data_IF_368561672744
#
_entry.id   IF_368561672744
#
_cell.length_a   1.000
_cell.length_b   1.000
_cell.length_c   1.000
_cell.angle_alpha   90.00
_cell.angle_beta   90.00
_cell.angle_gamma   90.00
#
_symmetry.space_group_name_H-M   'P 1'
#
loop_
_entity.id
_entity.type
_entity.pdbx_description
1 polymer ?
#
# COMPACT_ATOMS: atom_id res chain seq x y z
N UNK A 1 37.24 -22.04 49.66
CA UNK A 1 36.41 -21.04 49.49
C UNK A 1 34.90 -21.48 49.64
N UNK A 2 34.37 -20.48 50.50
CA UNK A 2 32.74 -21.18 51.01
C UNK A 2 31.92 -21.21 49.57
N UNK A 3 30.96 -21.66 50.10
CA UNK A 3 29.95 -21.18 48.96
C UNK A 3 29.03 -19.89 49.16
N UNK A 4 29.41 -19.08 49.70
CA UNK A 4 28.95 -17.66 50.20
C UNK A 4 29.32 -16.70 48.73
N UNK A 5 30.93 -17.23 48.75
CA UNK A 5 31.69 -16.75 47.83
C UNK A 5 31.32 -16.70 45.93
N UNK A 6 30.85 -17.99 45.69
CA UNK A 6 30.68 -18.21 44.71
C UNK A 6 29.23 -17.70 44.05
N UNK A 7 28.49 -17.54 45.45
CA UNK A 7 27.10 -16.76 44.85
C UNK A 7 26.96 -15.19 44.88
N UNK A 8 28.11 -14.78 45.42
CA UNK A 8 28.07 -13.14 45.10
C UNK A 8 28.73 -12.37 43.89
N UNK A 9 29.53 -13.75 43.35
CA UNK A 9 30.64 -13.56 41.90
C UNK A 9 29.02 -14.02 40.87
N UNK A 10 28.07 -14.74 41.38
CA UNK A 10 27.05 -15.44 39.97
C UNK A 10 25.72 -13.89 40.22
N UNK A 11 25.93 -13.31 41.00
CA UNK A 11 25.01 -12.54 41.16
C UNK A 11 25.31 -10.86 40.79
N UNK A 12 26.62 -10.93 40.75
CA UNK A 12 27.54 -9.91 40.15
C UNK A 12 27.67 -9.55 38.74
N UNK A 13 27.88 -11.15 38.27
CA UNK A 13 27.33 -11.04 36.52
C UNK A 13 26.47 -11.21 36.20
N UNK A 14 25.47 -11.24 36.80
CA UNK A 14 24.14 -11.72 36.44
C UNK A 14 23.41 -9.74 35.98
N UNK A 15 24.12 -9.34 37.48
CA UNK A 15 23.69 -7.46 37.15
C UNK A 15 24.26 -6.96 36.46
N UNK A 16 25.49 -7.02 35.92
CA UNK A 16 26.45 -6.51 35.09
C UNK A 16 26.16 -6.85 33.36
N UNK A 17 25.58 -8.17 33.50
CA UNK A 17 25.10 -8.19 31.68
C UNK A 17 23.56 -7.97 31.78
N UNK A 18 22.83 -7.52 32.88
CA UNK A 18 21.54 -6.68 32.84
C UNK A 18 21.96 -5.40 32.90
N UNK A 19 22.67 -4.64 33.29
CA UNK A 19 23.01 -3.49 33.12
C UNK A 19 23.60 -3.30 31.48
N UNK A 20 24.60 -3.74 31.15
CA UNK A 20 25.18 -4.18 29.57
C UNK A 20 24.02 -4.26 28.70
N UNK A 21 22.94 -4.91 29.15
CA UNK A 21 21.70 -5.10 28.04
C UNK A 21 21.04 -4.09 27.75
N UNK A 22 20.79 -3.10 28.92
CA UNK A 22 20.03 -2.22 29.19
C UNK A 22 20.62 -0.61 28.50
N UNK A 23 22.11 -0.75 28.74
CA UNK A 23 23.03 0.32 27.80
C UNK A 23 22.44 0.35 26.32
N UNK A 24 22.77 -1.50 26.22
CA UNK A 24 22.90 -1.78 24.32
C UNK A 24 21.24 -1.57 23.95
N UNK A 25 20.33 -1.87 24.49
CA UNK A 25 18.87 -1.10 24.46
C UNK A 25 18.33 0.60 23.89
N UNK A 26 19.31 1.18 25.15
CA UNK A 26 19.58 2.77 25.20
C UNK A 26 20.21 3.27 23.85
N UNK A 27 21.21 2.32 23.44
CA UNK A 27 22.00 2.95 22.63
C UNK A 27 21.40 2.62 21.16
N UNK A 28 20.50 1.45 21.21
CA UNK A 28 19.89 1.87 19.69
C UNK A 28 19.59 2.65 19.29
N UNK A 29 19.69 3.58 18.13
CA UNK A 29 19.25 4.78 17.32
C UNK A 29 17.98 4.36 17.63
N UNK A 30 17.15 5.71 18.05
CA UNK A 30 15.72 5.96 17.99
C UNK A 30 15.95 6.56 16.77
N UNK A 31 14.59 5.42 16.11
CA UNK A 31 15.00 5.35 14.51
C UNK A 31 14.32 6.86 14.24
N UNK A 32 14.57 7.75 13.70
CA UNK A 32 14.48 8.83 13.61
C UNK A 32 12.99 8.71 12.79
N UNK A 33 12.17 9.54 13.21
CA UNK A 33 10.42 8.99 12.66
C UNK A 33 10.43 10.02 11.98
N UNK A 34 10.28 8.77 10.23
CA UNK A 34 10.60 9.04 9.25
C UNK A 34 9.17 10.25 9.26
N UNK A 35 9.15 11.29 8.50
CA UNK A 35 8.49 12.03 8.53
C UNK A 35 7.51 11.82 7.43
N UNK A 36 6.75 11.16 7.97
CA UNK A 36 5.42 10.31 6.77
C UNK A 36 4.59 11.61 6.02
N UNK A 37 4.81 11.71 4.83
CA UNK A 37 3.72 12.91 4.35
C UNK A 37 2.33 11.83 4.39
N UNK A 38 2.09 12.77 5.55
CA UNK A 38 0.64 12.32 5.11
C UNK A 38 0.15 13.44 4.07
N UNK A 39 -0.41 12.58 2.69
CA UNK A 39 -1.10 13.23 2.07
C UNK A 39 -2.60 13.69 2.16
N UNK A 40 -2.81 14.91 2.79
CA UNK A 40 -3.74 15.16 2.98
C UNK A 40 -4.72 15.80 1.65
N UNK A 41 -4.83 14.89 0.32
CA UNK A 41 -5.33 15.52 -0.89
C UNK A 41 -6.65 16.25 0.09
N UNK A 42 -6.98 17.36 -0.37
CA UNK A 42 -8.40 18.12 -0.32
C UNK A 42 -8.98 17.51 -1.82
N UNK A 43 -9.90 16.60 -1.15
CA UNK A 43 -11.10 15.72 -2.14
C UNK A 43 -11.83 17.31 -2.99
N UNK A 44 -11.44 17.89 -3.47
CA UNK A 44 -12.11 18.75 -4.67
C UNK A 44 -12.35 18.15 -5.44
N UNK A 45 -13.55 18.24 -5.90
CA UNK A 45 -14.39 17.61 -7.31
C UNK A 45 -13.45 17.98 -8.60
N UNK A 46 -12.77 16.73 -9.12
CA UNK A 46 -12.26 16.47 -10.16
C UNK A 46 -12.96 16.79 -11.81
N UNK A 47 -12.15 17.94 -12.96
CA UNK A 47 -13.08 17.96 -13.77
C UNK A 47 -12.25 16.14 -14.24
N UNK A 48 -13.45 15.40 -14.98
CA UNK A 48 -13.38 13.95 -14.91
C UNK A 48 -13.26 14.17 -16.37
N UNK A 49 -13.15 15.15 -17.19
CA UNK A 49 -13.51 14.76 -18.55
C UNK A 49 -12.17 15.52 -19.00
N UNK A 50 -11.46 16.86 -18.24
CA UNK A 50 -10.18 16.84 -17.91
C UNK A 50 -9.15 15.78 -18.02
N UNK A 51 -9.18 14.63 -16.71
CA UNK A 51 -8.57 14.13 -16.56
C UNK A 51 -8.70 12.38 -17.31
N UNK A 52 -9.94 12.44 -17.99
CA UNK A 52 -9.87 11.47 -19.03
C UNK A 52 -9.36 11.61 -19.98
N UNK A 53 -8.89 12.69 -20.62
CA UNK A 53 -8.19 13.25 -21.57
C UNK A 53 -6.89 12.98 -21.27
N UNK A 54 -6.57 13.65 -20.36
CA UNK A 54 -4.92 13.19 -19.88
C UNK A 54 -4.51 12.16 -19.76
N UNK A 55 -5.14 10.54 -20.04
CA UNK A 55 -4.85 9.44 -19.75
C UNK A 55 -5.04 8.89 -21.22
N UNK A 56 -6.06 9.89 -22.28
CA UNK A 56 -6.71 8.62 -23.39
C UNK A 56 -5.62 8.26 -24.27
N UNK A 57 -4.42 8.69 -24.16
CA UNK A 57 -2.93 8.07 -25.47
C UNK A 57 -3.02 6.79 -24.95
N UNK A 58 -2.92 6.40 -23.66
CA UNK A 58 -2.71 5.12 -22.82
C UNK A 58 -3.58 4.07 -22.80
N UNK A 59 -4.93 4.31 -22.66
CA UNK A 59 -6.08 3.73 -22.42
C UNK A 59 -6.51 2.76 -23.69
N UNK A 60 -6.64 1.93 -23.10
CA UNK A 60 -7.69 0.97 -24.39
C UNK A 60 -9.50 1.59 -24.19
N UNK A 61 -9.73 1.73 -23.56
CA UNK A 61 -11.03 2.79 -23.26
C UNK A 61 -11.21 4.07 -24.38
N UNK A 62 -12.44 4.47 -24.67
CA UNK A 62 -12.38 5.37 -25.84
C UNK A 62 -12.38 7.07 -24.40
N UNK A 63 -12.86 8.10 -24.48
CA UNK A 63 -12.66 9.28 -23.67
C UNK A 63 -14.14 9.30 -22.89
N UNK A 64 -15.50 8.92 -23.63
CA UNK A 64 -16.64 8.83 -22.32
C UNK A 64 -16.60 7.73 -22.09
N UNK A 65 -16.11 6.54 -22.08
CA UNK A 65 -16.10 5.27 -21.08
C UNK A 65 -14.90 5.92 -19.67
N UNK A 66 -13.76 6.52 -20.37
CA UNK A 66 -12.81 7.04 -19.37
C UNK A 66 -13.70 7.82 -18.50
N UNK A 67 -14.45 8.81 -18.61
CA UNK A 67 -15.10 9.97 -17.98
C UNK A 67 -16.17 9.33 -17.10
N UNK A 68 -16.59 7.89 -17.60
CA UNK A 68 -17.67 7.83 -16.74
C UNK A 68 -17.01 6.82 -15.59
N UNK A 69 -16.24 5.99 -16.28
CA UNK A 69 -15.17 4.83 -15.10
C UNK A 69 -14.71 6.15 -13.91
N UNK A 70 -14.23 7.49 -14.36
CA UNK A 70 -13.48 8.07 -13.63
C UNK A 70 -14.27 9.04 -12.32
N UNK A 71 -15.53 9.05 -12.89
CA UNK A 71 -16.77 9.29 -12.15
C UNK A 71 -17.09 8.48 -11.29
N UNK A 72 -17.34 7.17 -11.60
CA UNK A 72 -17.51 6.16 -10.73
C UNK A 72 -16.65 5.33 -9.44
N UNK A 73 -15.41 5.85 -10.23
CA UNK A 73 -14.27 5.89 -9.13
C UNK A 73 -13.89 6.62 -7.74
N UNK A 74 -14.51 7.71 -8.55
CA UNK A 74 -14.80 8.85 -7.58
C UNK A 74 -15.75 8.79 -6.26
N UNK A 75 -16.92 8.25 -6.70
CA UNK A 75 -17.98 7.74 -6.17
C UNK A 75 -17.76 6.80 -4.59
N UNK A 76 -16.91 5.75 -5.46
CA UNK A 76 -16.08 4.80 -4.77
C UNK A 76 -14.94 5.13 -3.33
N UNK A 77 -14.15 6.17 -4.01
CA UNK A 77 -13.11 7.19 -3.13
C UNK A 77 -13.98 7.78 -2.02
N UNK A 78 -14.88 8.36 -2.48
CA UNK A 78 -15.70 8.55 -0.89
C UNK A 78 -16.24 8.05 -0.41
N UNK A 79 -16.91 6.75 -1.28
CA UNK A 79 -18.03 5.95 -0.34
C UNK A 79 -16.55 4.95 0.61
N UNK A 80 -15.31 4.53 0.22
CA UNK A 80 -14.62 3.87 1.64
C UNK A 80 -12.84 4.69 1.42
N UNK A 81 -13.58 6.06 1.37
CA UNK A 81 -12.57 7.17 1.90
C UNK A 81 -11.05 6.49 1.33
N UNK A 82 -10.74 6.71 0.34
CA UNK A 82 -9.52 6.55 -0.31
C UNK A 82 -9.09 7.74 -1.59
N UNK A 83 -8.19 8.27 -1.05
CA UNK A 83 -7.78 9.20 -1.77
C UNK A 83 -7.88 9.19 -3.55
N UNK A 84 -9.00 10.18 -4.36
CA UNK A 84 -8.73 10.08 -5.57
C UNK A 84 -7.83 9.49 -5.95
N UNK A 85 -6.82 10.37 -6.42
CA UNK A 85 -5.30 10.48 -6.64
C UNK A 85 -4.39 9.63 -6.63
N UNK A 86 -4.55 9.10 -5.23
CA UNK A 86 -3.88 7.58 -4.74
C UNK A 86 -4.33 6.55 -6.03
N UNK A 87 -5.80 6.35 -6.27
CA UNK A 87 -6.41 5.65 -6.79
C UNK A 87 -5.96 5.57 -8.39
N UNK A 88 -5.45 7.08 -8.58
CA UNK A 88 -5.74 7.00 -10.54
C UNK A 88 -3.91 7.01 -10.20
N UNK A 89 -2.72 7.08 -9.56
CA UNK A 89 -1.83 6.69 -9.57
C UNK A 89 -1.28 5.50 -9.44
N UNK A 90 -2.19 4.64 -8.82
CA UNK A 90 -2.19 3.24 -8.63
C UNK A 90 -2.75 2.66 -10.09
N UNK A 91 -3.43 2.87 -10.67
CA UNK A 91 -4.06 2.62 -11.80
C UNK A 91 -2.86 2.85 -13.19
N UNK A 92 -2.43 4.16 -13.04
CA UNK A 92 -1.48 4.50 -13.62
C UNK A 92 -0.34 3.79 -14.05
N UNK A 93 0.41 2.93 -12.78
CA UNK A 93 1.63 2.10 -12.31
C UNK A 93 1.17 1.00 -12.08
N UNK A 94 0.27 0.34 -11.84
CA UNK A 94 -0.33 -0.75 -12.88
C UNK A 94 -0.40 -1.49 -14.33
N UNK A 95 -1.40 -0.41 -15.05
CA UNK A 95 -1.82 -0.89 -16.02
C UNK A 95 -1.66 0.25 -17.15
N UNK A 96 -0.96 1.51 -16.67
CA UNK A 96 -1.21 2.47 -17.74
C UNK A 96 -2.36 2.39 -18.34
N UNK A 97 -3.53 2.83 -17.40
CA UNK A 97 -5.13 2.35 -18.56
C UNK A 97 -5.25 1.21 -19.31
N UNK A 98 -4.92 0.47 -19.06
CA UNK A 98 -5.26 -0.89 -20.28
C UNK A 98 -6.04 -1.85 -19.31
N UNK A 99 -7.24 -1.63 -19.14
CA UNK A 99 -8.37 -2.33 -18.45
C UNK A 99 -8.33 -3.76 -18.47
N UNK A 100 -7.85 -4.86 -19.51
CA UNK A 100 -7.89 -6.08 -20.38
C UNK A 100 -5.82 -6.47 -19.89
N UNK A 101 -5.55 -5.37 -19.31
CA UNK A 101 -3.83 -5.80 -19.01
C UNK A 101 -3.67 -7.23 -18.07
N UNK A 102 -2.73 -8.18 -18.52
CA UNK A 102 -2.95 -9.24 -17.68
C UNK A 102 -0.94 -9.17 -17.40
N UNK A 103 -0.69 -9.55 -16.16
CA UNK A 103 0.80 -9.01 -15.60
C UNK A 103 1.16 -11.15 -15.90
N UNK A 104 2.52 -10.53 -15.59
CA UNK A 104 3.05 -12.36 -15.90
C UNK A 104 2.86 -13.40 -14.70
N UNK A 105 2.53 -12.80 -13.60
CA UNK A 105 1.53 -13.45 -12.10
C UNK A 105 0.31 -13.86 -12.35
N UNK A 106 -0.35 -13.25 -13.70
CA UNK A 106 -2.05 -13.21 -13.73
C UNK A 106 -2.63 -12.15 -13.02
N UNK A 107 -1.59 -11.40 -12.91
CA UNK A 107 -3.01 -9.96 -12.23
C UNK A 107 -3.57 -9.35 -13.11
N UNK A 108 -4.71 -9.15 -13.23
CA UNK A 108 -5.79 -8.62 -14.12
C UNK A 108 -5.87 -7.26 -13.96
N UNK A 109 -6.46 -6.31 -15.23
CA UNK A 109 -7.10 -5.30 -15.24
C UNK A 109 -6.31 -3.91 -14.75
N UNK A 110 -7.28 -2.78 -14.74
CA UNK A 110 -6.85 -1.81 -13.93
C UNK A 110 -5.68 -1.59 -13.01
N UNK A 111 -5.95 -2.12 -12.26
CA UNK A 111 -5.46 -2.02 -10.70
C UNK A 111 -4.77 -3.47 -10.55
N UNK A 112 -4.67 -4.15 -11.48
CA UNK A 112 -3.77 -5.08 -11.86
C UNK A 112 -3.74 -6.46 -10.17
N UNK A 113 -5.42 -6.45 -10.18
CA UNK A 113 -5.74 -7.61 -9.17
C UNK A 113 -5.35 -8.95 -9.38
N UNK A 114 -4.67 -9.59 -8.95
CA UNK A 114 -5.06 -11.09 -8.65
C UNK A 114 -5.83 -12.06 -8.31
N UNK A 115 -6.27 -12.99 -9.27
CA UNK A 115 -7.50 -13.80 -8.72
C UNK A 115 -8.00 -14.50 -7.62
N UNK A 116 -6.74 -14.36 -6.74
CA UNK A 116 -7.06 -15.39 -5.41
C UNK A 116 -7.02 -14.08 -4.29
N UNK A 117 -6.98 -12.77 -4.81
CA UNK A 117 -7.02 -11.78 -3.88
C UNK A 117 -8.38 -11.31 -4.02
N UNK A 118 -9.03 -10.97 -5.56
CA UNK A 118 -10.63 -11.03 -5.55
C UNK A 118 -11.40 -12.17 -4.73
N UNK A 119 -11.73 -13.35 -5.29
CA UNK A 119 -12.25 -14.43 -4.78
C UNK A 119 -11.88 -14.35 -3.01
N UNK A 120 -10.89 -14.23 -2.31
CA UNK A 120 -10.50 -14.82 -1.10
C UNK A 120 -11.12 -13.46 -0.68
N UNK A 121 -10.84 -12.23 -0.30
CA UNK A 121 -10.90 -11.14 -0.39
C UNK A 121 -12.86 -10.45 -0.25
N UNK A 122 -12.69 -10.57 -1.34
CA UNK A 122 -14.39 -10.02 -2.04
C UNK A 122 -15.33 -10.64 -2.77
N UNK A 123 -15.13 -12.44 -2.32
CA UNK A 123 -16.21 -12.88 -2.94
C UNK A 123 -16.10 -12.85 -4.34
N UNK A 124 -15.29 -12.31 -4.98
CA UNK A 124 -15.63 -12.05 -6.77
C UNK A 124 -14.90 -12.55 -7.08
N UNK A 125 -15.22 -13.78 -8.44
CA UNK A 125 -14.92 -14.24 -9.75
C UNK A 125 -13.57 -13.63 -10.34
N UNK A 126 -12.63 -13.96 -10.09
CA UNK A 126 -11.12 -13.92 -10.85
C UNK A 126 -11.39 -13.28 -12.90
N UNK A 127 -12.40 -14.01 -13.74
CA UNK A 127 -13.31 -13.53 -14.63
C UNK A 127 -13.82 -12.18 -14.90
N UNK A 128 -14.82 -11.98 -13.77
CA UNK A 128 -14.66 -10.98 -13.35
C UNK A 128 -14.11 -9.25 -13.52
N UNK A 129 -12.81 -9.74 -12.81
CA UNK A 129 -12.05 -8.53 -12.80
C UNK A 129 -11.88 -7.63 -14.45
N UNK A 130 -11.67 -8.43 -15.58
CA UNK A 130 -11.97 -7.87 -16.72
C UNK A 130 -13.01 -7.01 -16.97
N UNK A 131 -13.88 -6.34 -16.30
CA UNK A 131 -14.57 -5.46 -16.10
C UNK A 131 -14.02 -4.61 -16.02
N UNK A 132 -13.96 -3.37 -15.81
CA UNK A 132 -13.41 -2.12 -15.79
C UNK A 132 -13.76 -1.76 -14.26
N UNK A 133 -15.08 -1.68 -14.25
CA UNK A 133 -15.56 -1.22 -12.98
C UNK A 133 -15.68 -2.36 -11.76
N UNK A 134 -15.88 -3.88 -11.94
CA UNK A 134 -15.52 -4.33 -11.00
C UNK A 134 -14.18 -4.33 -10.77
N UNK A 135 -13.01 -3.97 -11.31
CA UNK A 135 -11.76 -3.69 -11.32
C UNK A 135 -11.50 -2.77 -10.51
N UNK A 136 -11.96 -1.53 -10.72
CA UNK A 136 -11.95 -0.53 -9.78
C UNK A 136 -12.37 -0.40 -8.44
N UNK A 137 -13.54 -1.23 -8.44
CA UNK A 137 -14.44 -1.58 -6.91
C UNK A 137 -13.90 -2.62 -6.43
N UNK A 138 -13.41 -3.38 -6.69
CA UNK A 138 -11.90 -4.57 -5.63
C UNK A 138 -10.78 -3.68 -5.55
N UNK A 139 -10.21 -3.51 -6.43
CA UNK A 139 -9.21 -2.72 -6.08
C UNK A 139 -9.32 -1.42 -5.13
N UNK A 140 -10.13 -0.36 -5.15
CA UNK A 140 -10.77 0.59 -4.32
C UNK A 140 -10.76 0.18 -2.85
N UNK A 141 -11.35 -1.17 -2.74
CA UNK A 141 -11.89 -2.02 -1.40
C UNK A 141 -11.06 -2.59 -0.76
N UNK A 142 -10.03 -2.86 -1.99
CA UNK A 142 -8.41 -3.92 -1.15
C UNK A 142 -7.92 -2.38 -0.25
N UNK A 143 -7.86 -1.60 -1.26
CA UNK A 143 -6.95 -0.11 -0.80
C UNK A 143 -7.25 0.08 0.45
N UNK A 144 -8.42 0.95 0.56
CA UNK A 144 -9.63 0.75 1.83
C UNK A 144 -9.24 0.00 2.73
N UNK A 145 -9.43 -1.31 2.97
CA UNK A 145 -8.59 -2.26 4.15
C UNK A 145 -7.30 -2.40 4.24
N UNK A 146 -6.29 -2.55 3.45
CA UNK A 146 -5.05 -2.01 3.44
C UNK A 146 -4.78 -0.75 4.11
N UNK A 147 -5.45 0.25 3.93
CA UNK A 147 -5.23 1.56 5.13
C UNK A 147 -5.56 1.59 6.19
N UNK A 148 -7.00 0.87 6.04
CA UNK A 148 -7.27 0.58 7.57
C UNK A 148 -6.22 -0.78 8.87
N UNK A 149 -5.52 -1.25 8.23
CA UNK A 149 -4.83 -1.98 8.42
C UNK A 149 -3.00 -1.26 9.58
N UNK A 150 -3.00 -0.69 8.32
CA UNK A 150 -1.89 0.40 8.34
C UNK A 150 -1.43 1.73 8.52
N UNK A 151 -2.68 2.25 8.44
CA UNK A 151 -2.53 3.59 8.97
C UNK A 151 -2.06 4.62 8.23
N UNK A 152 -1.04 4.35 7.31
CA UNK A 152 -0.54 5.02 6.46
C UNK A 152 -0.07 5.05 4.84
N UNK A 153 -0.21 5.88 4.25
CA UNK A 153 0.10 5.35 2.60
C UNK A 153 1.42 4.47 2.20
N UNK A 154 2.38 4.53 2.51
CA UNK A 154 3.69 4.20 2.36
C UNK A 154 3.51 2.47 2.12
N UNK A 155 2.96 2.45 3.87
CA UNK A 155 3.24 0.98 4.09
C UNK A 155 1.49 -0.08 3.65
N UNK A 156 0.75 1.50 3.37
CA UNK A 156 -0.51 0.87 2.32
C UNK A 156 -0.09 0.35 0.87
N UNK A 157 0.46 1.11 0.28
CA UNK A 157 0.97 0.71 -0.77
C UNK A 157 2.11 -0.33 -0.78
N UNK A 158 3.06 -0.41 -0.19
CA UNK A 158 3.86 -0.96 0.06
C UNK A 158 2.67 -2.44 0.38
N UNK A 159 1.99 -2.57 0.84
CA UNK A 159 1.39 -3.70 1.18
C UNK A 159 0.31 -4.78 -0.17
N UNK A 160 -0.32 -3.27 -0.69
CA UNK A 160 -0.70 -3.36 -2.34
C UNK A 160 0.29 -4.01 -2.85
N UNK A 161 1.26 -3.89 -2.98
CA UNK A 161 2.39 -4.37 -4.30
C UNK A 161 2.68 -5.88 -3.76
N UNK A 162 3.52 -6.02 -2.32
CA UNK A 162 4.34 -7.18 -2.12
C UNK A 162 3.20 -8.59 -1.48
N UNK A 163 1.64 -7.81 -1.02
CA UNK A 163 1.10 -8.25 0.00
C UNK A 163 1.18 -8.04 1.35
N UNK A 164 0.05 -7.94 2.21
CA UNK A 164 0.32 -7.86 3.59
C UNK A 164 0.86 -8.46 4.51
N UNK A 165 1.14 -9.96 4.49
CA UNK A 165 1.79 -10.64 5.26
C UNK A 165 3.43 -10.51 5.13
N UNK A 166 4.03 -10.35 3.96
CA UNK A 166 5.24 -9.64 3.29
C UNK A 166 5.73 -8.06 4.48
N UNK A 167 4.49 -7.48 4.14
CA UNK A 167 4.65 -6.07 4.63
C UNK A 167 4.83 -5.61 6.30
N UNK A 168 3.90 -7.21 6.91
CA UNK A 168 4.25 -7.33 8.56
C UNK A 168 5.32 -7.84 8.79
N UNK A 169 6.08 -8.88 7.91
CA UNK A 169 7.12 -9.21 8.42
C UNK A 169 8.03 -8.37 8.17
N UNK A 170 8.77 -7.56 6.94
CA UNK A 170 9.65 -6.79 6.78
C UNK A 170 9.34 -5.38 7.65
N UNK A 171 9.57 -5.39 9.21
CA UNK A 171 9.90 -4.17 9.56
C UNK A 171 10.15 -2.60 8.77
N UNK A 172 9.47 -1.52 9.38
CA UNK A 172 10.03 -0.10 8.65
C UNK A 172 10.78 0.33 7.93
N UNK A 173 12.24 -0.37 7.83
CA UNK A 173 13.43 -0.04 7.13
C UNK A 173 13.07 -0.29 5.48
N UNK A 174 12.36 -1.62 4.99
CA UNK A 174 12.29 -1.95 3.62
C UNK A 174 11.35 -1.12 2.96
N UNK A 175 10.52 -0.37 3.36
CA UNK A 175 9.43 0.52 3.06
C UNK A 175 10.17 1.44 2.51
N UNK A 176 11.49 1.96 2.88
CA UNK A 176 11.74 3.53 2.36
C UNK A 176 12.48 3.34 1.22
N UNK A 177 12.33 2.35 0.29
CA UNK A 177 13.10 2.37 -0.51
C UNK A 177 12.47 1.53 -1.69
N UNK A 178 11.33 1.34 -1.63
CA UNK A 178 10.40 0.66 -2.00
C UNK A 178 9.93 1.95 -3.52
N UNK A 179 10.71 0.64 -4.49
CA UNK A 179 10.62 1.54 -5.85
C UNK A 179 8.76 2.03 -6.43
N UNK A 180 8.21 1.36 -5.85
CA UNK A 180 6.32 1.14 -6.58
C UNK A 180 5.50 2.20 -5.52
N UNK A 181 6.25 2.09 -4.51
CA UNK A 181 5.43 3.22 -3.58
C UNK A 181 5.81 4.89 -4.62
N UNK A 182 7.31 4.60 -4.74
CA UNK A 182 8.11 6.06 -4.99
C UNK A 182 7.22 6.33 -6.56
N UNK A 183 6.92 5.27 -7.14
CA UNK A 183 6.28 5.43 -8.02
C UNK A 183 4.92 6.44 -8.30
N UNK A 184 4.25 5.27 -7.56
CA UNK A 184 2.73 6.20 -6.98
C UNK A 184 2.53 7.52 -6.64
N UNK A 185 3.66 7.66 -5.95
CA UNK A 185 3.26 8.81 -5.52
C UNK A 185 4.10 10.37 -6.39
N UNK A 186 5.19 9.79 -7.42
CA UNK A 186 5.46 10.46 -8.31
C UNK A 186 4.41 10.88 -9.09
N UNK A 187 2.89 9.83 -9.63
CA UNK A 187 2.18 10.05 -9.98
C UNK A 187 0.61 10.95 -9.39
N UNK A 188 0.82 10.97 -8.32
CA UNK A 188 -0.09 11.69 -7.44
C UNK A 188 0.18 13.37 -7.75
N UNK A 189 -0.41 14.14 -8.35
CA UNK A 189 -0.47 15.55 -8.91
C UNK A 189 -1.67 16.76 -7.88
#
# INVERSE_FOLDING_TARGET
MSHKQSYMLGVVTCAAAVMFYMEVIHRTPIVEKTKYVEVHVPMSKPDFKKEAKSVLRYSTLNESKLTHLMIYMWGLCEEYEVPFDIVKAVVDTESDWKHKAVSKSGAIGLMQILPSTSITEFNTPGSALYDPYVNVTVGIKYLSKLHQRFGDWNTTLTAYSHGPTITDTYSKGYIKDNFYVKRVFASVK
#
